data_IF_648672092007
#
_entry.id   IF_648672092007
#
_cell.length_a   1.000
_cell.length_b   1.000
_cell.length_c   1.000
_cell.angle_alpha   90.00
_cell.angle_beta   90.00
_cell.angle_gamma   90.00
#
_symmetry.space_group_name_H-M   'P 1'
#
loop_
_entity.id
_entity.type
_entity.pdbx_description
1 polymer ?
#
# COMPACT_ATOMS: atom_id res chain seq x y z
N UNK A 1 -3.23 11.92 -21.81
CA UNK A 1 -1.26 12.28 -22.04
C UNK A 1 -1.13 12.39 -20.36
N UNK A 2 -1.58 12.57 -19.63
CA UNK A 2 -1.04 13.14 -18.38
C UNK A 2 -0.81 11.83 -17.56
N UNK A 3 -1.18 10.58 -17.35
CA UNK A 3 -1.24 9.69 -17.23
C UNK A 3 0.11 9.12 -17.02
N UNK A 4 1.22 8.82 -17.91
CA UNK A 4 2.42 8.48 -18.30
C UNK A 4 3.57 9.44 -17.93
N UNK A 5 2.91 11.10 -17.67
CA UNK A 5 4.44 11.63 -17.34
C UNK A 5 4.01 11.41 -15.28
N UNK A 6 3.57 11.20 -14.49
CA UNK A 6 3.20 10.87 -13.54
C UNK A 6 3.22 9.69 -12.69
N UNK A 7 3.51 8.63 -13.99
CA UNK A 7 3.91 7.38 -13.44
C UNK A 7 5.38 7.53 -13.66
N UNK A 8 6.49 8.27 -14.68
CA UNK A 8 7.71 8.12 -14.31
C UNK A 8 8.61 9.34 -13.21
N UNK A 9 7.36 9.96 -12.88
CA UNK A 9 8.25 11.09 -12.09
C UNK A 9 7.98 10.55 -10.34
N UNK A 10 6.74 9.82 -10.29
CA UNK A 10 6.76 9.05 -8.89
C UNK A 10 7.82 8.05 -8.88
N UNK A 11 8.18 6.74 -10.09
CA UNK A 11 8.92 6.31 -9.84
C UNK A 11 10.81 6.53 -9.65
N UNK A 12 11.09 8.38 -10.44
CA UNK A 12 12.39 8.50 -10.03
C UNK A 12 12.90 9.14 -8.26
N UNK A 13 11.68 9.81 -8.52
CA UNK A 13 11.80 11.06 -7.01
C UNK A 13 11.10 10.03 -5.62
N UNK A 14 10.30 9.22 -6.11
CA UNK A 14 9.76 8.37 -4.95
C UNK A 14 10.65 7.24 -4.11
N UNK A 15 10.94 6.14 -5.90
CA UNK A 15 11.05 5.01 -5.44
C UNK A 15 12.60 4.78 -4.19
N UNK A 16 13.45 5.80 -4.05
CA UNK A 16 14.37 6.05 -2.67
C UNK A 16 13.77 6.14 -1.73
N UNK A 17 12.38 6.58 -1.42
CA UNK A 17 12.03 7.00 -0.33
C UNK A 17 11.54 5.61 -0.35
N UNK A 18 10.57 4.99 -1.07
CA UNK A 18 9.91 3.73 -0.72
C UNK A 18 10.88 2.93 -0.57
N UNK A 19 11.51 2.25 -1.27
CA UNK A 19 12.38 1.34 -0.45
C UNK A 19 13.07 1.13 0.87
N UNK A 20 13.18 3.00 1.37
CA UNK A 20 12.97 2.43 3.07
C UNK A 20 11.88 1.97 3.66
N UNK A 21 10.49 2.43 3.08
CA UNK A 21 9.68 2.15 3.05
C UNK A 21 9.03 0.22 3.35
N UNK A 22 9.71 -0.12 2.15
CA UNK A 22 10.01 -1.20 2.24
C UNK A 22 10.81 -1.89 3.13
N UNK A 23 11.96 -1.68 3.32
CA UNK A 23 12.27 -2.60 4.66
C UNK A 23 11.47 -2.52 5.73
N UNK A 24 11.17 -1.14 6.19
CA UNK A 24 10.52 -1.37 7.51
C UNK A 24 8.99 -2.24 7.10
N UNK A 25 8.26 -2.48 6.21
CA UNK A 25 7.44 -3.71 5.77
C UNK A 25 7.91 -4.81 6.24
N UNK A 26 9.00 -4.94 5.32
CA UNK A 26 9.71 -6.45 5.23
C UNK A 26 10.33 -7.01 6.78
N UNK A 27 10.25 -5.93 7.68
CA UNK A 27 10.80 -6.47 9.16
C UNK A 27 9.51 -6.78 9.93
N UNK A 28 8.23 -6.96 9.18
CA UNK A 28 7.24 -7.29 9.85
C UNK A 28 6.60 -8.22 9.25
N UNK A 29 7.11 -8.82 8.36
CA UNK A 29 6.61 -10.04 7.66
C UNK A 29 7.57 -11.48 7.68
N UNK A 30 6.72 -12.34 8.43
CA UNK A 30 6.79 -13.63 9.33
C UNK A 30 7.49 -14.32 8.01
N UNK A 31 8.92 -14.97 8.44
CA UNK A 31 9.59 -15.98 7.04
C UNK A 31 8.36 -17.16 6.97
N UNK A 32 8.49 -17.55 5.51
CA UNK A 32 7.61 -18.20 5.23
C UNK A 32 6.27 -18.08 4.98
N UNK A 33 5.62 -17.05 5.23
CA UNK A 33 4.27 -16.41 5.35
C UNK A 33 3.72 -16.43 4.16
N UNK A 34 2.54 -16.72 3.65
CA UNK A 34 1.39 -16.07 2.97
C UNK A 34 1.34 -14.97 3.00
N UNK A 35 1.40 -14.02 1.59
CA UNK A 35 1.11 -12.58 1.79
C UNK A 35 0.61 -11.75 0.68
N UNK A 36 -0.49 -11.22 1.11
CA UNK A 36 -1.05 -10.71 -0.17
C UNK A 36 -1.03 -8.89 -0.07
N UNK A 37 -0.31 -8.50 -1.10
CA UNK A 37 0.17 -6.88 -1.28
C UNK A 37 -1.10 -6.08 -2.27
N UNK A 38 -2.29 -5.38 -2.01
CA UNK A 38 -3.26 -4.72 -2.18
C UNK A 38 -2.95 -3.52 -2.39
N UNK A 39 -3.60 -3.57 -3.65
CA UNK A 39 -2.86 -2.06 -4.93
C UNK A 39 -1.40 -2.09 -4.95
N UNK A 40 -0.76 -2.89 -5.58
CA UNK A 40 0.70 -3.10 -5.34
C UNK A 40 1.04 -2.71 -6.32
N UNK A 41 0.65 -1.98 -7.49
CA UNK A 41 1.46 -0.80 -8.67
C UNK A 41 2.44 -1.79 -9.27
N UNK A 42 3.29 -1.13 -9.97
CA UNK A 42 4.42 -2.13 -10.16
C UNK A 42 4.92 -2.97 -9.35
N UNK A 43 4.43 -3.53 -8.52
CA UNK A 43 5.08 -5.04 -7.41
C UNK A 43 6.19 -4.76 -7.12
N UNK A 44 6.46 -3.46 -6.95
CA UNK A 44 7.75 -3.52 -6.22
C UNK A 44 8.10 -3.59 -4.76
N UNK A 45 7.14 -3.42 -4.04
CA UNK A 45 7.05 -4.35 -2.46
C UNK A 45 6.71 -5.76 -2.68
N UNK A 46 5.86 -6.12 -3.44
CA UNK A 46 5.48 -7.66 -3.36
C UNK A 46 6.52 -8.61 -3.48
N UNK A 47 7.86 -8.17 -4.74
CA UNK A 47 8.86 -8.73 -5.00
C UNK A 47 10.04 -8.89 -3.70
N UNK A 48 9.85 -7.12 -3.13
CA UNK A 48 10.79 -7.51 -1.77
C UNK A 48 10.60 -8.09 -0.74
N UNK A 49 9.18 -8.07 -0.78
CA UNK A 49 8.03 -8.98 0.54
C UNK A 49 9.02 -10.61 -0.09
N UNK A 50 8.81 -11.06 -1.35
CA UNK A 50 8.77 -12.13 -1.49
C UNK A 50 10.55 -12.88 -1.34
N UNK A 51 11.36 -12.07 -1.07
CA UNK A 51 11.95 -12.68 -0.45
C UNK A 51 12.58 -12.87 1.15
N UNK A 52 11.02 -13.13 1.58
CA UNK A 52 11.70 -13.28 2.90
C UNK A 52 9.93 -14.37 2.84
N UNK A 53 8.94 -13.92 2.70
CA UNK A 53 7.71 -14.78 2.24
C UNK A 53 7.51 -16.12 1.67
N UNK A 54 6.86 -16.79 1.75
CA UNK A 54 7.11 -17.84 1.23
C UNK A 54 5.94 -17.91 0.06
N UNK A 55 4.72 -17.12 -0.18
CA UNK A 55 4.27 -16.90 -1.29
C UNK A 55 3.91 -15.67 -0.93
N UNK A 56 4.20 -14.25 -2.13
CA UNK A 56 3.15 -13.41 -2.31
C UNK A 56 2.41 -13.34 -3.39
N UNK A 57 0.97 -12.52 -2.92
CA UNK A 57 -0.35 -12.73 -4.47
C UNK A 57 -0.06 -10.79 -4.52
N UNK A 58 0.04 -10.56 -5.46
CA UNK A 58 0.13 -8.66 -5.36
C UNK A 58 -1.21 -8.66 -6.32
N UNK A 59 -2.12 -7.81 -6.30
CA UNK A 59 -3.44 -7.66 -6.75
C UNK A 59 -3.23 -5.89 -7.14
N UNK A 60 -3.52 -5.65 -7.96
CA UNK A 60 -3.86 -4.08 -9.02
C UNK A 60 -4.93 -3.96 -10.03
N UNK A 61 -5.70 -2.82 -9.83
CA UNK A 61 -6.55 -2.55 -10.72
C UNK A 61 -6.35 -2.12 -12.21
N UNK A 62 -4.88 -1.83 -12.35
CA UNK A 62 -4.43 -1.77 -13.79
C UNK A 62 -3.82 -2.58 -14.31
N UNK A 63 -3.93 -3.05 -15.20
CA UNK A 63 -3.47 -4.27 -16.40
C UNK A 63 -2.03 -3.20 -16.62
N UNK A 64 -1.77 -2.14 -16.70
CA UNK A 64 -0.62 -2.28 -17.32
C UNK A 64 0.38 -2.21 -15.99
N UNK A 65 0.08 -2.23 -15.07
CA UNK A 65 0.71 -1.98 -13.31
C UNK A 65 1.24 -3.34 -13.30
N UNK A 66 0.09 -4.12 -13.12
CA UNK A 66 0.04 -5.91 -12.86
C UNK A 66 1.10 -6.25 -14.23
N UNK A 67 1.14 -5.96 -15.68
CA UNK A 67 1.86 -6.77 -16.74
C UNK A 67 3.17 -6.18 -16.18
N UNK A 68 3.76 -4.55 -15.87
CA UNK A 68 5.09 -4.47 -15.29
C UNK A 68 5.68 -5.47 -14.23
N UNK A 69 4.59 -5.98 -13.41
CA UNK A 69 5.11 -6.55 -11.80
C UNK A 69 4.86 -7.85 -12.04
N UNK A 70 4.61 -8.42 -13.24
CA UNK A 70 4.53 -10.05 -13.82
C UNK A 70 6.25 -9.91 -14.29
N UNK A 71 6.61 -8.76 -15.68
CA UNK A 71 7.51 -9.15 -16.04
C UNK A 71 8.88 -8.77 -15.33
N UNK A 72 8.48 -7.63 -13.73
CA UNK A 72 9.57 -7.75 -13.23
C UNK A 72 10.13 -9.10 -12.25
N UNK A 73 8.76 -9.57 -11.71
CA UNK A 73 8.95 -10.94 -11.43
C UNK A 73 9.99 -11.72 -12.25
N UNK A 74 9.84 -12.69 -13.48
CA UNK A 74 10.18 -12.76 -14.57
C UNK A 74 12.12 -12.73 -14.68
N UNK A 75 12.05 -11.16 -15.15
CA UNK A 75 13.66 -10.30 -15.35
C UNK A 75 14.32 -10.80 -13.34
N UNK A 76 13.95 -11.12 -12.43
CA UNK A 76 14.55 -11.03 -11.39
C UNK A 76 14.62 -12.67 -11.30
N UNK A 77 13.96 -13.39 -11.74
CA UNK A 77 13.78 -14.79 -11.19
C UNK A 77 12.74 -14.90 -9.87
N UNK A 78 12.03 -14.08 -9.45
CA UNK A 78 11.14 -14.60 -8.29
C UNK A 78 10.01 -15.56 -8.86
N UNK A 79 9.65 -16.70 -8.42
CA UNK A 79 8.77 -17.65 -8.65
C UNK A 79 7.67 -17.88 -7.73
N UNK A 80 8.16 -17.20 -6.25
CA UNK A 80 7.20 -17.19 -5.34
C UNK A 80 5.93 -15.78 -5.33
N UNK A 81 6.08 -15.23 -6.08
CA UNK A 81 4.95 -13.89 -6.26
C UNK A 81 4.47 -14.47 -7.72
N UNK A 82 3.27 -13.63 -7.44
CA UNK A 82 1.86 -13.95 -8.51
C UNK A 82 1.29 -12.11 -8.42
N UNK A 83 0.75 -11.90 -9.50
CA UNK A 83 0.17 -10.74 -9.68
C UNK A 83 -0.87 -10.83 -10.35
N UNK A 84 -2.15 -10.56 -10.10
CA UNK A 84 -3.49 -10.58 -10.29
C UNK A 84 -4.22 -9.40 -10.84
N UNK A 85 -4.93 -8.93 -11.89
CA UNK A 85 -6.05 -7.78 -12.33
C UNK A 85 -7.17 -8.25 -11.45
N UNK A 86 -7.23 -7.41 -10.74
CA UNK A 86 -8.39 -7.23 -9.40
C UNK A 86 -8.67 -5.70 -8.78
N UNK A 87 -9.66 -5.63 -8.78
CA UNK A 87 -9.98 -4.72 -7.52
C UNK A 87 -10.26 -4.89 -6.29
N UNK A 88 -9.23 -4.02 -5.79
CA UNK A 88 -9.63 -4.02 -4.31
C UNK A 88 -10.81 -3.99 -3.25
N UNK A 89 -12.15 -4.13 -4.30
CA UNK A 89 -13.04 -3.60 -3.47
C UNK A 89 -13.87 -4.93 -3.39
N UNK A 90 -13.00 -5.88 -4.39
CA UNK A 90 -13.94 -7.41 -5.06
C UNK A 90 -12.72 -8.68 -4.25
N UNK A 91 -12.47 -8.40 -2.64
CA UNK A 91 -12.28 -9.32 -2.03
C UNK A 91 -12.26 -11.12 -1.70
N UNK A 92 -13.64 -11.33 -2.07
CA UNK A 92 -14.66 -12.42 -2.08
C UNK A 92 -14.44 -13.57 -2.47
N UNK A 93 -13.39 -13.62 -3.74
CA UNK A 93 -12.57 -14.65 -3.95
C UNK A 93 -11.46 -15.57 -2.78
N UNK A 94 -11.08 -14.27 -2.07
CA UNK A 94 -10.39 -15.04 -1.39
C UNK A 94 -11.22 -15.46 0.23
N UNK A 95 -10.86 -16.72 0.66
CA UNK A 95 -11.48 -17.46 1.70
C UNK A 95 -10.71 -16.29 3.11
N UNK A 96 -11.82 -16.52 4.27
CA UNK A 96 -11.47 -16.00 5.70
C UNK A 96 -9.98 -16.68 6.06
N UNK A 97 -9.19 -16.17 6.29
CA UNK A 97 -7.39 -16.16 6.85
C UNK A 97 -6.97 -17.18 5.61
N UNK A 98 -7.10 -16.85 4.59
CA UNK A 98 -5.92 -17.63 3.30
C UNK A 98 -4.94 -17.18 3.61
N UNK A 99 -4.28 -15.78 3.43
CA UNK A 99 -3.09 -15.02 4.06
C UNK A 99 -2.85 -15.18 5.20
N UNK A 100 -1.48 -14.77 5.75
CA UNK A 100 -0.88 -14.69 7.17
C UNK A 100 -1.11 -13.34 7.31
N UNK A 101 -0.64 -12.55 6.28
CA UNK A 101 -0.38 -11.04 6.18
C UNK A 101 -1.17 -10.66 4.89
N UNK A 102 -1.49 -9.34 5.29
CA UNK A 102 -2.31 -8.43 4.10
C UNK A 102 -1.07 -7.17 4.41
N UNK A 103 -1.41 -6.84 3.37
CA UNK A 103 -0.31 -5.50 3.44
C UNK A 103 -1.21 -4.37 2.43
N UNK A 104 -0.85 -3.34 2.30
CA UNK A 104 -1.90 -2.37 1.87
C UNK A 104 -1.06 -0.96 2.10
N UNK A 105 -0.35 -0.26 0.66
CA UNK A 105 1.02 0.76 0.74
C UNK A 105 0.76 1.72 -0.13
N UNK A 106 0.84 2.81 0.41
CA UNK A 106 0.25 4.35 -0.63
C UNK A 106 -0.81 4.21 -0.97
N UNK A 107 -2.10 3.67 -0.86
CA UNK A 107 -2.91 3.38 -1.20
C UNK A 107 -4.28 3.93 -1.08
N UNK A 108 -4.65 4.13 0.58
CA UNK A 108 -5.35 4.01 0.99
C UNK A 108 -6.15 5.76 0.94
N UNK A 109 -5.37 6.51 0.54
CA UNK A 109 -5.16 7.97 0.98
C UNK A 109 -6.43 8.52 -0.69
N UNK A 110 -6.10 7.12 -1.79
CA UNK A 110 -6.24 7.70 -2.81
C UNK A 110 -7.99 7.43 -3.21
N UNK A 111 -8.63 6.60 -2.20
CA UNK A 111 -9.52 5.51 -2.23
C UNK A 111 -10.76 6.62 -1.74
N UNK A 112 -12.05 6.58 -1.86
CA UNK A 112 -13.18 7.23 -1.26
C UNK A 112 -13.34 6.54 0.31
N UNK A 113 -13.76 7.17 0.69
CA UNK A 113 -13.28 6.77 2.49
C UNK A 113 -14.36 5.44 2.85
N UNK A 114 -15.59 5.42 2.22
CA UNK A 114 -16.79 4.14 2.18
C UNK A 114 -15.39 2.85 1.30
N UNK A 115 -14.71 3.44 0.34
CA UNK A 115 -14.24 1.56 0.12
C UNK A 115 -13.05 1.75 0.79
N UNK A 116 -12.16 2.79 0.90
CA UNK A 116 -11.25 2.22 1.60
C UNK A 116 -11.30 1.67 3.21
N UNK A 117 -12.27 2.46 3.71
CA UNK A 117 -13.08 1.00 5.02
C UNK A 117 -13.14 -0.17 4.63
N UNK A 118 -14.17 -0.52 3.77
CA UNK A 118 -14.96 -1.77 3.32
C UNK A 118 -13.42 -2.50 2.88
N UNK A 119 -11.88 -2.05 1.75
CA UNK A 119 -10.99 -2.55 1.59
C UNK A 119 -10.33 -3.45 3.21
N UNK A 120 -10.10 -2.33 4.03
CA UNK A 120 -9.39 -2.77 5.20
C UNK A 120 -10.10 -3.55 6.07
N UNK A 121 -11.70 -3.79 6.17
CA UNK A 121 -12.31 -5.09 6.96
C UNK A 121 -12.41 -6.60 5.75
N UNK A 122 -12.56 -6.20 4.36
CA UNK A 122 -12.14 -7.49 4.02
C UNK A 122 -10.47 -8.07 4.15
N UNK A 123 -9.39 -7.07 4.13
CA UNK A 123 -8.03 -7.20 4.72
C UNK A 123 -7.87 -7.88 6.36
N UNK A 124 -8.97 -7.80 7.24
CA UNK A 124 -9.13 -8.52 8.27
C UNK A 124 -9.79 -9.45 8.03
N UNK A 125 -10.67 -9.88 7.16
CA UNK A 125 -11.19 -10.81 6.97
C UNK A 125 -10.17 -11.95 6.48
N UNK A 126 -9.90 -11.76 5.45
CA UNK A 126 -8.25 -12.45 4.58
C UNK A 126 -7.21 -12.76 5.40
N UNK A 127 -6.83 -11.76 6.47
CA UNK A 127 -5.61 -12.18 6.82
C UNK A 127 -5.36 -11.59 8.37
N UNK A 128 -5.17 -12.26 9.05
CA UNK A 128 -5.15 -12.26 11.03
C UNK A 128 -4.42 -10.97 11.30
N UNK A 129 -3.47 -10.80 10.13
CA UNK A 129 -2.49 -9.67 10.43
C UNK A 129 -2.37 -8.58 9.19
N UNK A 130 -2.60 -7.48 9.78
CA UNK A 130 -2.47 -6.14 8.48
C UNK A 130 -1.03 -5.26 8.61
N UNK A 131 -0.24 -5.11 7.44
CA UNK A 131 0.68 -3.74 7.36
C UNK A 131 -0.04 -2.62 6.51
N UNK A 132 -0.39 -1.54 7.15
CA UNK A 132 -0.98 -0.57 6.32
C UNK A 132 0.44 0.34 6.33
N UNK A 133 0.46 1.36 5.32
CA UNK A 133 1.99 2.10 4.84
C UNK A 133 0.76 3.64 4.55
N UNK A 134 1.22 4.49 5.00
CA UNK A 134 0.11 5.68 4.20
C UNK A 134 0.79 6.74 4.23
N UNK A 135 0.05 8.53 4.35
CA UNK A 135 0.90 9.58 4.84
C UNK A 135 0.05 9.48 6.37
N UNK A 136 1.35 10.25 7.23
CA UNK A 136 0.90 10.20 8.81
C UNK A 136 0.46 11.60 8.62
N UNK A 137 -0.76 11.49 10.00
CA UNK A 137 -2.11 12.80 10.20
C UNK A 137 -1.27 13.35 11.35
N UNK A 138 -0.87 14.60 12.00
CA UNK A 138 -1.01 15.76 10.84
C UNK A 138 0.43 15.56 10.35
N UNK A 139 0.87 15.75 8.41
CA UNK A 139 2.06 15.66 7.69
C UNK A 139 2.28 16.62 8.24
N UNK A 140 3.97 16.19 8.47
CA UNK A 140 5.08 17.45 9.04
C UNK A 140 5.13 18.62 8.33
N UNK A 141 5.19 19.89 9.09
CA UNK A 141 5.76 21.03 8.22
C UNK A 141 7.29 20.81 8.04
N UNK A 142 7.59 20.38 7.23
CA UNK A 142 9.28 20.58 6.86
C UNK A 142 9.07 20.27 5.39
N UNK A 143 10.45 20.48 4.97
CA UNK A 143 10.59 20.03 3.42
C UNK A 143 10.23 19.12 2.74
N UNK A 144 10.18 17.60 3.41
CA UNK A 144 9.92 16.53 2.60
C UNK A 144 8.09 17.30 2.77
N UNK A 145 7.47 16.73 4.28
CA UNK A 145 5.70 17.12 3.80
C UNK A 145 5.34 17.97 2.88
N UNK A 146 6.18 19.04 2.96
CA UNK A 146 5.92 20.06 1.47
C UNK A 146 6.13 19.23 0.42
N UNK A 147 6.83 18.62 0.02
CA UNK A 147 7.09 18.08 -1.37
C UNK A 147 5.89 17.02 -1.35
N UNK A 148 5.24 16.21 -0.35
CA UNK A 148 4.82 14.99 -0.59
C UNK A 148 3.16 15.58 -1.01
N UNK A 149 2.82 17.01 0.07
CA UNK A 149 1.48 17.89 -0.13
C UNK A 149 1.64 18.44 -2.37
N UNK A 150 2.60 18.97 -2.25
CA UNK A 150 3.13 19.21 -3.82
C UNK A 150 3.00 17.97 -4.84
N UNK A 151 2.61 16.34 -4.36
CA UNK A 151 3.21 15.37 -5.71
C UNK A 151 1.21 15.40 -5.46
N UNK A 152 1.08 14.97 -4.19
CA UNK A 152 -0.43 14.90 -4.44
C UNK A 152 -1.13 15.60 -5.14
N UNK A 153 -1.14 17.08 -4.93
CA UNK A 153 -1.92 18.43 -5.54
C UNK A 153 -1.68 18.59 -6.77
N UNK A 154 -0.08 17.65 -7.14
CA UNK A 154 -0.08 17.60 -8.73
C UNK A 154 -0.63 16.63 -9.45
N UNK A 155 -1.53 15.48 -8.46
CA UNK A 155 -1.84 14.42 -9.44
C UNK A 155 -3.26 14.71 -10.01
N UNK A 156 -3.81 15.72 -8.76
CA UNK A 156 -5.14 16.41 -9.32
C UNK A 156 -6.22 15.57 -9.07
N UNK A 157 -7.88 16.15 -9.61
CA UNK A 157 -9.18 15.46 -9.48
C UNK A 157 -9.15 15.04 -8.66
N UNK A 158 -10.07 13.48 -8.43
CA UNK A 158 -10.50 12.75 -7.72
C UNK A 158 -9.37 12.48 -6.49
N UNK A 159 -8.00 11.97 -7.26
CA UNK A 159 -7.42 11.95 -6.40
C UNK A 159 -7.23 12.85 -5.39
N UNK A 160 -6.56 14.05 -5.88
CA UNK A 160 -6.12 15.40 -4.45
C UNK A 160 -7.72 15.13 -3.52
N UNK A 161 -8.78 14.84 -3.80
CA UNK A 161 -9.80 15.43 -3.42
C UNK A 161 -9.98 14.26 -2.35
N UNK A 162 -9.85 13.27 -2.45
CA UNK A 162 -9.57 11.66 -2.12
C UNK A 162 -8.43 12.19 -1.02
N UNK A 163 -6.86 12.56 -1.11
CA UNK A 163 -6.34 12.56 0.02
C UNK A 163 -6.37 13.93 0.86
N UNK A 164 -7.00 14.55 0.33
CA UNK A 164 -7.87 15.86 1.47
C UNK A 164 -8.42 15.62 2.31
N UNK A 165 -9.64 14.96 1.86
CA UNK A 165 -10.76 13.96 3.03
C UNK A 165 -10.10 12.99 3.81
N UNK A 166 -8.64 11.91 3.08
CA UNK A 166 -7.97 11.00 3.85
C UNK A 166 -7.31 12.57 5.44
N UNK A 167 -6.90 12.76 4.89
CA UNK A 167 -6.12 14.39 5.92
C UNK A 167 -7.33 14.74 6.84
N UNK A 168 -8.15 15.38 6.55
CA UNK A 168 -9.46 15.84 7.48
C UNK A 168 -9.80 14.89 8.28
N UNK A 169 -9.80 13.79 7.82
CA UNK A 169 -10.50 12.48 8.69
C UNK A 169 -9.69 12.00 9.77
N UNK A 170 -8.46 12.49 9.75
CA UNK A 170 -7.34 11.97 10.72
C UNK A 170 -5.80 10.67 10.35
N UNK A 171 -6.40 10.53 9.19
CA UNK A 171 -5.17 9.65 8.32
C UNK A 171 -5.77 8.72 8.14
N UNK A 172 -4.59 7.48 8.57
CA UNK A 172 -4.61 6.29 8.42
C UNK A 172 -5.74 5.43 9.95
N UNK A 173 -5.48 6.27 11.25
CA UNK A 173 -6.34 5.91 12.49
C UNK A 173 -7.46 6.13 12.46
N UNK A 174 -7.96 6.75 11.37
CA UNK A 174 -9.54 7.18 11.41
C UNK A 174 -9.67 5.47 10.40
N UNK A 175 -9.27 5.18 9.75
CA UNK A 175 -9.31 3.60 8.92
C UNK A 175 -9.29 3.37 10.19
N UNK A 176 -8.40 2.53 10.73
CA UNK A 176 -8.04 1.49 10.95
C UNK A 176 -9.03 1.19 12.43
N UNK A 177 -10.09 2.27 12.66
CA UNK A 177 -10.45 2.44 14.09
C UNK A 177 -12.18 2.01 12.89
N UNK A 178 -12.16 2.54 12.00
CA UNK A 178 -13.38 2.50 11.12
C UNK A 178 -13.97 1.05 10.73
N UNK A 179 -12.45 0.27 10.92
CA UNK A 179 -12.40 -1.02 9.88
C UNK A 179 -12.50 -1.82 11.07
N UNK A 180 -12.34 -0.98 12.62
CA UNK A 180 -12.07 -2.19 13.43
C UNK A 180 -11.63 -3.40 13.81
N UNK A 181 -10.02 -2.36 13.22
CA UNK A 181 -8.74 -2.82 13.09
C UNK A 181 -7.89 -3.07 14.56
N UNK A 182 -7.48 -3.75 15.31
CA UNK A 182 -6.97 -3.40 17.09
C UNK A 182 -5.09 -2.95 16.33
N UNK A 183 -4.32 -2.00 16.96
CA UNK A 183 -3.45 -1.41 15.91
C UNK A 183 -2.58 -1.96 17.28
N UNK A 184 -1.44 -2.17 17.02
CA UNK A 184 -0.04 -3.04 17.55
C UNK A 184 1.14 -2.23 18.06
N UNK A 185 1.40 -1.41 16.83
CA UNK A 185 2.67 -0.84 16.00
C UNK A 185 2.16 0.32 15.80
N UNK A 186 2.95 1.67 15.94
CA UNK A 186 3.02 2.29 14.33
C UNK A 186 4.29 3.56 14.57
N UNK A 187 5.33 3.66 12.99
CA UNK A 187 6.12 3.93 13.17
C UNK A 187 6.38 4.80 11.86
N UNK A 188 6.94 5.82 12.22
CA UNK A 188 6.77 7.45 11.51
C UNK A 188 8.00 7.21 10.70
N UNK A 189 8.07 7.50 9.40
CA UNK A 189 9.15 7.52 8.11
C UNK A 189 9.16 8.29 8.07
N UNK A 190 10.20 8.62 6.97
CA UNK A 190 10.61 9.64 5.82
C UNK A 190 10.42 10.93 6.25
N UNK A 191 10.98 11.45 8.04
CA UNK A 191 11.05 12.31 8.28
C UNK A 191 9.55 12.42 9.28
N UNK A 192 8.98 11.78 9.52
CA UNK A 192 7.52 11.77 9.95
C UNK A 192 6.50 11.91 8.70
N UNK A 193 6.73 12.08 7.80
CA UNK A 193 5.57 11.93 6.19
C UNK A 193 4.67 10.91 6.37
N UNK A 194 5.30 9.45 6.59
CA UNK A 194 4.75 8.24 6.44
C UNK A 194 4.52 7.52 7.97
N UNK A 195 3.41 6.77 8.19
CA UNK A 195 3.15 6.21 9.25
C UNK A 195 3.29 4.40 9.17
N UNK A 196 3.68 3.73 8.97
CA UNK A 196 3.73 2.34 9.08
C UNK A 196 3.11 1.73 10.42
N UNK A 197 1.51 1.26 10.20
CA UNK A 197 0.41 0.68 11.38
C UNK A 197 0.83 -1.13 11.08
N UNK A 198 0.82 -1.71 12.13
CA UNK A 198 0.17 -3.35 12.26
C UNK A 198 -0.58 -3.15 13.18
N UNK A 199 -1.71 -4.20 12.38
CA UNK A 199 -3.00 -4.33 13.25
C UNK A 199 -3.56 -6.01 13.01
N UNK A 200 -4.09 -6.13 13.75
CA UNK A 200 -5.25 -7.60 13.89
C UNK A 200 -6.61 -7.37 13.67
#
# INVERSE_FOLDING_TARGET
MGFYLSGFIYQVLIDPILSRLHESIIAHIEPGSRVIDIACGTGSLALAIARRAGQVTGIDLSEGLVNIAVRSAKKHNIQNAQFELRDASDLMCYSNRQFDTAVISMAIHQFEKGLATGILKEMKRIAPRQILVDYNFPIPANLSGCIAKGVERLAGGDHYRNFSEYLKNGGIGYFTDKAGLSVHSETGKGNGVFLVVVCS
#
